data_IF_069521693225
#
_entry.id   IF_069521693225
#
_cell.length_a   1.000
_cell.length_b   1.000
_cell.length_c   1.000
_cell.angle_alpha   90.00
_cell.angle_beta   90.00
_cell.angle_gamma   90.00
#
_symmetry.space_group_name_H-M   'P 1'
#
loop_
_entity.id
_entity.type
_entity.pdbx_description
1 polymer ?
#
# COMPACT_ATOMS: atom_id res chain seq x y z
N UNK A 1 28.98 -5.65 3.16
CA UNK A 1 28.09 -4.59 4.17
C UNK A 1 28.05 -3.24 2.94
N UNK A 2 27.07 -2.31 3.75
CA UNK A 2 27.22 -1.37 3.41
C UNK A 2 26.47 0.28 4.37
N UNK A 3 26.19 1.52 3.27
CA UNK A 3 25.98 2.66 4.03
C UNK A 3 25.80 3.64 2.95
N UNK A 4 24.03 4.43 3.74
CA UNK A 4 23.73 5.29 2.80
C UNK A 4 23.43 6.49 3.76
N UNK A 5 24.14 7.85 3.30
CA UNK A 5 24.32 8.72 3.68
C UNK A 5 22.88 9.83 2.57
N UNK A 6 22.57 10.24 3.73
CA UNK A 6 21.26 11.13 3.66
C UNK A 6 21.79 12.60 4.22
N UNK A 7 21.02 13.78 3.32
CA UNK A 7 20.81 15.22 3.68
C UNK A 7 20.04 15.97 3.01
N UNK A 8 19.11 16.22 4.01
CA UNK A 8 17.59 17.10 3.44
C UNK A 8 17.72 18.57 4.59
N UNK A 9 18.85 19.78 4.00
CA UNK A 9 18.74 20.51 4.36
C UNK A 9 17.39 21.71 4.60
N UNK A 10 17.02 21.17 3.37
CA UNK A 10 15.32 21.65 3.33
C UNK A 10 14.19 20.77 3.13
N UNK A 11 13.71 20.15 3.99
CA UNK A 11 12.31 19.58 3.85
C UNK A 11 11.54 19.48 3.19
N UNK A 12 11.20 18.66 1.75
CA UNK A 12 10.21 19.37 0.49
C UNK A 12 8.60 19.37 1.19
N UNK A 13 8.07 20.29 1.30
CA UNK A 13 6.60 20.29 1.65
C UNK A 13 5.60 18.79 2.03
N UNK A 14 4.97 18.91 3.09
CA UNK A 14 4.23 17.54 3.05
C UNK A 14 4.84 15.99 3.55
N UNK A 15 6.86 16.81 3.40
CA UNK A 15 6.94 15.40 4.37
C UNK A 15 7.23 15.97 5.77
N UNK A 16 7.37 14.89 6.93
CA UNK A 16 7.82 15.88 7.90
C UNK A 16 8.93 16.33 8.28
N UNK A 17 8.79 17.81 9.24
CA UNK A 17 9.97 18.48 9.50
C UNK A 17 11.31 17.90 10.05
N UNK A 18 10.98 17.11 10.64
CA UNK A 18 11.57 15.83 10.98
C UNK A 18 13.17 15.05 10.61
N UNK A 19 12.94 15.36 9.06
CA UNK A 19 13.72 14.66 8.16
C UNK A 19 14.94 16.34 8.16
N UNK A 20 14.65 16.76 8.58
CA UNK A 20 15.44 18.28 8.06
C UNK A 20 16.85 17.61 9.18
N UNK A 21 18.05 17.52 8.51
CA UNK A 21 19.70 17.36 8.54
C UNK A 21 20.37 16.40 7.89
N UNK A 22 21.50 15.89 8.55
CA UNK A 22 22.24 15.27 7.22
C UNK A 22 23.06 14.41 8.27
N UNK A 23 23.12 12.90 7.67
CA UNK A 23 23.28 11.82 8.41
C UNK A 23 23.77 10.39 7.64
N UNK A 24 24.22 9.35 8.77
CA UNK A 24 24.08 8.21 8.04
C UNK A 24 23.08 7.31 8.79
N UNK A 25 21.69 7.30 8.41
CA UNK A 25 21.06 6.63 9.71
C UNK A 25 20.99 5.15 8.91
N UNK A 26 21.81 4.81 7.63
CA UNK A 26 21.48 3.37 7.60
C UNK A 26 22.79 2.64 7.37
N UNK A 27 23.39 1.74 7.87
CA UNK A 27 24.43 1.17 7.57
C UNK A 27 24.25 -0.14 8.35
N UNK A 28 25.67 -1.20 7.50
CA UNK A 28 25.17 -2.84 7.86
C UNK A 28 26.30 -3.70 7.65
N UNK A 29 26.82 -4.48 8.42
CA UNK A 29 27.49 -5.14 7.74
C UNK A 29 26.77 -6.73 7.63
N UNK A 30 27.34 -7.37 6.63
CA UNK A 30 26.10 -8.55 6.39
C UNK A 30 26.89 -9.35 5.84
N UNK A 31 27.26 -11.17 6.43
CA UNK A 31 28.10 -12.15 6.16
C UNK A 31 26.84 -13.43 5.97
N UNK A 32 27.17 -13.92 4.97
CA UNK A 32 26.33 -14.97 4.65
C UNK A 32 27.19 -16.19 4.23
N UNK A 33 26.85 -16.94 4.78
CA UNK A 33 27.55 -18.28 4.66
C UNK A 33 26.67 -19.77 4.17
N UNK A 34 26.38 -20.87 3.43
CA UNK A 34 25.61 -21.59 2.95
C UNK A 34 24.25 -21.17 3.27
N UNK A 35 24.03 -21.78 4.77
CA UNK A 35 22.74 -22.05 5.37
C UNK A 35 22.25 -20.86 6.54
N UNK A 36 23.43 -20.05 6.61
CA UNK A 36 22.83 -18.81 7.63
C UNK A 36 23.12 -17.77 6.87
N UNK A 37 22.64 -16.67 7.31
CA UNK A 37 23.04 -15.12 7.03
C UNK A 37 22.73 -14.47 8.48
N UNK A 38 23.67 -13.69 8.56
CA UNK A 38 23.78 -12.99 9.70
C UNK A 38 23.87 -11.36 9.56
N UNK A 39 23.01 -10.46 9.75
CA UNK A 39 23.31 -8.96 9.54
C UNK A 39 23.49 -8.19 11.27
N UNK A 40 24.25 -6.92 10.58
CA UNK A 40 24.21 -6.27 12.32
C UNK A 40 24.66 -5.04 11.68
N UNK A 41 23.41 -3.86 12.20
CA UNK A 41 23.21 -3.04 11.62
C UNK A 41 21.82 -2.62 11.29
N UNK A 42 21.43 -1.38 10.06
CA UNK A 42 20.47 -1.63 9.78
C UNK A 42 19.83 -2.54 8.71
N UNK A 43 18.81 -3.49 8.80
CA UNK A 43 18.06 -3.94 7.65
C UNK A 43 16.46 -3.46 7.90
N UNK A 44 15.89 -3.99 6.36
CA UNK A 44 14.69 -3.96 6.31
C UNK A 44 14.30 -6.03 6.79
N UNK A 45 13.00 -6.21 6.72
CA UNK A 45 12.55 -7.86 7.03
C UNK A 45 10.85 -7.35 6.90
N UNK A 46 10.26 -8.68 6.63
CA UNK A 46 8.81 -8.59 6.57
C UNK A 46 8.68 -10.52 7.03
N UNK A 47 7.62 -10.85 7.74
CA UNK A 47 7.24 -11.69 8.21
C UNK A 47 5.49 -11.90 7.71
N UNK A 48 5.23 -13.10 6.72
CA UNK A 48 4.40 -13.30 5.94
C UNK A 48 4.03 -12.05 4.95
N UNK A 49 2.96 -11.61 5.10
CA UNK A 49 1.74 -10.70 4.78
C UNK A 49 2.23 -9.26 4.98
N UNK A 50 2.80 -9.29 6.32
CA UNK A 50 3.54 -8.08 7.16
C UNK A 50 3.01 -7.79 8.19
N UNK A 51 1.07 -8.43 8.51
CA UNK A 51 0.60 -8.07 9.65
C UNK A 51 0.88 -7.93 10.79
N UNK A 52 1.81 -8.25 10.81
CA UNK A 52 2.55 -8.63 12.30
C UNK A 52 4.03 -7.96 12.44
N UNK A 53 4.62 -7.43 11.37
CA UNK A 53 5.82 -7.10 11.05
C UNK A 53 6.73 -6.73 9.52
N UNK A 54 6.53 -5.51 9.46
CA UNK A 54 7.00 -5.01 8.15
C UNK A 54 7.60 -3.87 7.94
N UNK A 55 9.19 -4.04 8.05
CA UNK A 55 10.18 -2.64 7.93
C UNK A 55 10.55 -2.47 6.31
N UNK A 56 10.28 -1.40 6.08
CA UNK A 56 10.58 -1.42 4.33
C UNK A 56 10.55 0.63 4.03
N UNK A 57 11.27 0.52 3.31
CA UNK A 57 11.38 2.17 2.25
C UNK A 57 10.42 2.32 1.58
N UNK A 58 9.44 4.03 1.74
CA UNK A 58 8.86 4.04 0.56
C UNK A 58 8.98 5.70 0.85
N UNK A 59 10.14 6.08 -0.30
CA UNK A 59 10.15 7.47 -0.42
C UNK A 59 8.83 8.42 -0.76
N UNK A 60 8.32 7.98 -1.53
CA UNK A 60 7.28 8.71 -1.83
C UNK A 60 6.24 9.17 -0.35
N UNK A 61 6.30 8.34 0.43
CA UNK A 61 5.48 8.49 1.60
C UNK A 61 6.52 9.04 2.51
N UNK A 62 8.07 8.96 2.60
CA UNK A 62 8.37 9.34 3.40
C UNK A 62 8.61 8.50 4.84
N UNK A 63 8.17 7.25 4.08
CA UNK A 63 8.66 6.38 5.21
C UNK A 63 10.11 5.57 5.23
N UNK A 64 10.54 5.46 6.52
CA UNK A 64 11.51 4.28 6.10
C UNK A 64 11.94 4.10 7.92
N UNK A 65 11.06 2.72 8.00
CA UNK A 65 11.14 1.94 9.42
C UNK A 65 12.27 1.05 9.73
N UNK A 66 13.57 1.15 8.92
CA UNK A 66 14.36 0.52 9.30
C UNK A 66 14.71 0.01 10.47
N UNK A 67 15.20 -1.30 10.98
CA UNK A 67 15.63 -1.81 12.18
C UNK A 67 16.97 -1.65 12.15
N UNK A 68 17.62 -0.80 13.46
CA UNK A 68 18.76 -0.97 13.92
C UNK A 68 19.36 -1.79 14.61
N UNK A 69 19.53 -3.53 14.46
CA UNK A 69 20.02 -4.23 15.55
C UNK A 69 20.74 -5.91 14.83
N UNK A 70 20.16 -6.43 15.28
CA UNK A 70 20.67 -7.86 14.36
C UNK A 70 20.05 -8.84 14.14
N UNK A 71 20.17 -9.30 12.87
CA UNK A 71 19.08 -10.15 12.42
C UNK A 71 19.92 -11.38 11.58
N UNK A 72 19.32 -12.96 11.62
CA UNK A 72 19.69 -13.83 11.69
C UNK A 72 18.64 -14.51 10.98
N UNK A 73 19.18 -15.05 9.51
CA UNK A 73 18.71 -16.32 8.26
C UNK A 73 19.16 -17.24 8.81
N UNK A 74 18.15 -18.66 8.95
CA UNK A 74 18.58 -19.38 9.10
C UNK A 74 17.80 -20.75 7.53
N UNK A 75 18.52 -21.79 7.47
CA UNK A 75 17.89 -23.01 6.36
C UNK A 75 18.55 -24.06 7.01
N UNK A 76 17.93 -24.74 8.13
CA UNK A 76 18.84 -25.88 9.00
C UNK A 76 18.51 -26.89 7.91
N UNK A 77 17.35 -27.08 7.59
CA UNK A 77 17.08 -28.24 6.92
C UNK A 77 16.33 -27.90 5.02
N UNK A 78 16.44 -28.71 4.50
CA UNK A 78 15.67 -28.44 2.96
C UNK A 78 14.21 -28.44 3.51
N UNK A 79 13.58 -27.09 2.93
CA UNK A 79 12.35 -26.75 3.23
C UNK A 79 11.63 -25.99 4.40
N UNK A 80 12.82 -26.07 5.34
CA UNK A 80 12.81 -25.35 6.47
C UNK A 80 13.86 -23.50 6.61
N UNK A 81 12.58 -22.70 6.88
CA UNK A 81 13.40 -21.33 6.79
C UNK A 81 13.34 -20.07 8.01
N UNK A 82 14.13 -20.05 8.93
CA UNK A 82 14.15 -19.34 10.31
C UNK A 82 14.35 -18.21 9.90
N UNK A 83 13.67 -17.28 10.53
CA UNK A 83 14.49 -15.89 10.49
C UNK A 83 14.21 -15.28 12.17
N UNK A 84 14.69 -14.32 12.49
CA UNK A 84 15.35 -13.86 14.35
C UNK A 84 15.58 -12.46 13.70
N UNK A 85 14.65 -11.54 14.54
CA UNK A 85 15.88 -9.90 15.03
C UNK A 85 15.50 -9.23 16.34
N UNK A 86 16.32 -9.01 16.72
CA UNK A 86 15.94 -8.13 17.30
C UNK A 86 16.61 -6.77 17.06
N UNK A 87 15.88 -5.13 17.57
CA UNK A 87 16.60 -3.82 17.26
C UNK A 87 15.84 -2.50 17.70
N UNK A 88 15.82 -1.26 17.13
CA UNK A 88 15.34 -0.53 16.97
C UNK A 88 14.84 0.15 15.86
N UNK A 89 13.80 0.62 15.75
CA UNK A 89 13.11 1.12 14.74
C UNK A 89 13.88 2.46 14.60
N UNK A 90 14.03 3.01 13.24
CA UNK A 90 14.59 4.15 12.84
C UNK A 90 13.63 5.34 12.98
N UNK A 91 14.40 6.45 13.59
CA UNK A 91 13.18 7.83 13.73
C UNK A 91 14.00 8.80 13.03
N UNK A 92 13.66 9.12 11.72
CA UNK A 92 14.71 10.17 10.87
C UNK A 92 15.93 9.77 11.31
N UNK A 93 16.88 10.94 11.49
CA UNK A 93 18.25 10.70 12.37
C UNK A 93 18.62 9.65 13.41
N UNK A 94 17.67 9.79 14.48
CA UNK A 94 17.34 8.92 15.39
C UNK A 94 17.30 7.51 15.79
N UNK A 95 16.66 6.77 16.85
CA UNK A 95 16.29 5.62 16.72
C UNK A 95 14.95 5.94 17.84
N UNK A 96 14.17 4.92 17.94
CA UNK A 96 12.94 4.75 18.53
C UNK A 96 13.54 3.90 20.00
N UNK A 97 12.86 4.53 21.09
CA UNK A 97 12.89 4.07 22.60
C UNK A 97 12.75 2.57 22.74
N UNK A 98 11.93 1.92 21.85
CA UNK A 98 11.35 1.05 21.71
C UNK A 98 11.98 -0.40 21.28
N UNK A 99 11.97 -1.39 21.65
CA UNK A 99 12.76 -2.57 21.60
C UNK A 99 11.87 -3.55 20.52
N UNK A 100 12.03 -4.07 19.25
CA UNK A 100 10.98 -5.25 18.79
C UNK A 100 11.83 -5.92 18.81
N UNK A 101 11.44 -6.96 18.93
CA UNK A 101 11.87 -8.68 18.36
C UNK A 101 11.49 -9.16 17.79
N UNK A 102 11.57 -10.15 16.79
CA UNK A 102 10.66 -10.72 15.79
C UNK A 102 11.36 -12.69 15.59
N UNK A 103 10.93 -13.66 15.64
CA UNK A 103 11.14 -14.98 15.20
C UNK A 103 9.89 -15.00 14.06
N UNK A 104 10.29 -15.94 13.11
CA UNK A 104 9.28 -16.27 11.64
C UNK A 104 9.95 -17.66 11.65
N UNK A 105 8.67 -18.28 11.08
CA UNK A 105 9.47 -19.91 10.68
C UNK A 105 8.25 -20.38 9.49
N UNK A 106 9.02 -20.96 8.51
CA UNK A 106 8.56 -21.50 7.48
C UNK A 106 8.86 -22.81 7.29
N UNK A 107 7.80 -23.76 7.07
CA UNK A 107 8.12 -24.97 6.28
C UNK A 107 7.49 -25.27 4.86
N UNK A 108 8.21 -25.30 3.73
CA UNK A 108 7.92 -26.19 2.61
C UNK A 108 7.40 -27.52 2.80
N UNK A 109 6.39 -28.30 3.04
CA UNK A 109 6.48 -29.43 2.99
C UNK A 109 6.76 -30.48 1.77
N UNK A 110 6.95 -29.76 0.60
CA UNK A 110 7.43 -30.20 -0.44
C UNK A 110 8.98 -30.57 -0.53
N UNK A 111 9.81 -29.65 -0.31
CA UNK A 111 11.21 -29.78 0.03
C UNK A 111 11.28 -30.57 1.37
N UNK A 112 10.34 -30.60 2.56
CA UNK A 112 10.43 -31.39 3.53
C UNK A 112 9.76 -32.56 3.32
N UNK A 113 9.14 -32.88 2.74
CA UNK A 113 9.01 -34.36 2.60
C UNK A 113 8.56 -35.49 1.52
N UNK A 114 10.19 -36.00 1.31
CA UNK A 114 10.21 -36.43 -0.20
C UNK A 114 8.84 -37.17 -1.48
N UNK A 115 7.90 -37.73 -0.17
CA UNK A 115 6.88 -38.61 -0.82
C UNK A 115 6.25 -37.33 -1.50
N UNK A 116 6.02 -35.88 -1.18
CA UNK A 116 5.05 -34.90 -1.77
C UNK A 116 5.72 -33.95 -2.41
N UNK A 117 7.55 -34.37 -2.79
CA UNK A 117 8.18 -33.39 -3.83
C UNK A 117 7.73 -33.16 -5.86
N UNK A 118 7.02 -34.84 -6.05
CA UNK A 118 6.58 -34.60 -7.29
C UNK A 118 4.87 -34.13 -7.58
N UNK A 119 4.53 -33.78 -5.73
CA UNK A 119 3.00 -33.58 -5.81
C UNK A 119 2.75 -32.37 -6.57
N UNK A 120 1.66 -32.51 -7.49
CA UNK A 120 0.95 -31.36 -8.27
C UNK A 120 0.94 -29.82 -7.43
N UNK A 121 0.32 -30.27 -5.89
CA UNK A 121 0.19 -29.48 -4.81
C UNK A 121 1.54 -29.09 -4.01
N UNK A 122 1.79 -27.28 -3.90
CA UNK A 122 2.71 -26.76 -2.72
C UNK A 122 2.02 -26.34 -2.11
N UNK A 123 2.10 -26.75 -0.46
CA UNK A 123 2.15 -26.45 0.51
C UNK A 123 3.16 -25.65 1.68
N UNK A 124 3.32 -24.55 2.29
CA UNK A 124 3.54 -23.78 2.85
C UNK A 124 2.62 -23.86 4.03
N UNK A 125 3.42 -23.87 5.31
CA UNK A 125 2.84 -23.51 6.59
C UNK A 125 4.06 -22.72 7.39
N UNK A 126 3.62 -21.23 7.76
CA UNK A 126 3.63 -20.44 8.48
C UNK A 126 3.66 -19.77 9.70
N UNK A 127 4.83 -19.63 10.71
CA UNK A 127 4.44 -19.41 12.12
C UNK A 127 5.40 -17.80 12.42
N UNK A 128 4.91 -16.91 13.18
CA UNK A 128 5.54 -16.00 13.26
C UNK A 128 4.98 -15.63 14.63
N UNK A 129 5.86 -14.96 15.28
CA UNK A 129 5.75 -13.93 16.72
C UNK A 129 6.17 -12.74 16.75
N UNK A 130 6.27 -12.07 17.18
CA UNK A 130 6.66 -10.33 17.15
C UNK A 130 6.17 -9.53 18.45
N UNK A 131 7.33 -8.76 19.13
CA UNK A 131 7.01 -8.73 20.48
C UNK A 131 7.34 -7.32 20.66
N UNK A 132 6.99 -6.07 20.87
CA UNK A 132 7.56 -4.63 21.39
C UNK A 132 8.06 -4.67 23.02
N UNK A 133 8.98 -3.91 23.48
CA UNK A 133 9.46 -3.59 24.66
C UNK A 133 8.76 -2.10 24.82
N UNK A 134 8.80 -1.47 25.73
CA UNK A 134 8.93 -0.17 25.54
C UNK A 134 8.02 0.08 26.97
N UNK A 135 8.86 0.89 28.30
CA UNK A 135 8.75 1.13 29.73
C UNK A 135 7.45 1.73 30.01
N UNK A 136 6.76 1.52 30.92
CA UNK A 136 5.31 2.27 31.56
C UNK A 136 5.73 3.37 31.74
N UNK A 137 5.33 4.29 31.60
CA UNK A 137 5.99 5.87 32.07
C UNK A 137 3.94 6.53 32.51
N UNK A 138 3.21 5.94 32.43
CA UNK A 138 1.87 6.42 32.79
C UNK A 138 1.76 6.73 33.80
N UNK A 139 1.52 7.65 34.59
CA UNK A 139 0.63 7.75 36.08
C UNK A 139 -0.70 7.14 36.01
N UNK A 140 -1.41 7.03 35.39
CA UNK A 140 -2.94 6.60 35.80
C UNK A 140 -3.26 5.72 34.85
N UNK A 141 -2.54 4.91 33.76
CA UNK A 141 -2.97 3.53 32.94
C UNK A 141 -1.74 2.80 32.81
N UNK A 142 -1.83 1.53 33.21
CA UNK A 142 -1.51 0.32 33.52
C UNK A 142 -1.08 -0.26 32.15
N UNK A 143 0.00 0.19 31.54
CA UNK A 143 0.44 -0.49 29.86
C UNK A 143 1.19 -1.85 30.24
N UNK A 144 0.99 -2.17 29.30
CA UNK A 144 1.65 -3.49 28.92
C UNK A 144 3.20 -3.26 28.30
N UNK A 145 4.38 -3.50 29.33
CA UNK A 145 5.38 -3.08 28.75
C UNK A 145 6.02 -4.16 27.29
N UNK A 146 5.60 -5.01 27.92
CA UNK A 146 5.58 -5.92 26.74
C UNK A 146 4.54 -6.22 25.63
N UNK A 147 4.62 -5.86 24.30
CA UNK A 147 3.01 -6.10 23.77
C UNK A 147 3.58 -7.35 22.87
N UNK A 148 2.65 -8.86 22.48
CA UNK A 148 3.21 -9.54 21.69
C UNK A 148 2.37 -9.86 20.58
N UNK A 149 2.38 -10.37 19.48
CA UNK A 149 1.86 -10.53 18.67
C UNK A 149 2.11 -11.78 17.77
N UNK A 150 1.43 -12.69 17.54
CA UNK A 150 1.62 -14.35 17.03
C UNK A 150 0.59 -13.98 15.21
N UNK A 151 1.18 -14.64 14.64
CA UNK A 151 0.53 -14.95 13.34
C UNK A 151 0.73 -16.52 12.67
N UNK A 152 -0.10 -17.20 12.42
CA UNK A 152 -0.21 -18.39 11.69
C UNK A 152 -0.56 -18.16 9.91
N UNK A 153 0.15 -19.00 9.28
CA UNK A 153 0.39 -19.01 7.79
C UNK A 153 -0.13 -19.89 7.23
N UNK A 154 -0.77 -20.32 6.07
CA UNK A 154 -1.10 -21.14 5.06
C UNK A 154 -1.12 -20.65 3.56
N UNK A 155 0.09 -21.42 3.12
CA UNK A 155 -0.33 -21.25 1.25
C UNK A 155 0.20 -22.14 0.50
N UNK A 156 -1.07 -22.49 -0.49
CA UNK A 156 -1.38 -23.20 -0.97
C UNK A 156 -1.37 -23.32 -2.64
N UNK A 157 -0.72 -24.01 -3.15
CA UNK A 157 -0.56 -23.30 -4.73
C UNK A 157 -1.04 -25.30 -5.47
N UNK A 158 -1.68 -24.66 -6.68
CA UNK A 158 -1.65 -25.99 -7.74
C UNK A 158 -2.01 -25.33 -8.97
N UNK A 159 -0.68 -25.42 -9.63
CA UNK A 159 -0.69 -24.92 -11.15
C UNK A 159 -2.06 -23.23 -11.29
N UNK A 160 -2.97 -23.60 -11.49
CA UNK A 160 -4.03 -22.89 -11.99
C UNK A 160 -4.42 -22.60 -10.55
N UNK A 161 -4.44 -22.54 -9.15
CA UNK A 161 -5.16 -22.27 -7.85
C UNK A 161 -4.18 -21.59 -7.31
N UNK A 162 -4.09 -20.58 -6.57
CA UNK A 162 -3.51 -20.42 -5.39
C UNK A 162 -4.86 -19.59 -4.06
N UNK A 163 -3.58 -20.47 -2.93
CA UNK A 163 -5.06 -19.83 -1.82
C UNK A 163 -3.91 -19.44 -0.64
N UNK A 164 -4.13 -18.32 -0.03
CA UNK A 164 -3.41 -17.79 1.36
C UNK A 164 -4.34 -17.75 1.87
N UNK A 165 -3.40 -17.74 3.40
CA UNK A 165 -4.58 -17.34 4.48
C UNK A 165 -3.36 -17.00 5.29
N UNK A 166 -3.86 -15.74 6.54
CA UNK A 166 -3.35 -15.22 7.32
C UNK A 166 -3.95 -15.02 8.54
N UNK A 167 -3.90 -15.68 9.81
CA UNK A 167 -4.31 -15.28 10.58
C UNK A 167 -3.48 -14.51 11.51
N UNK A 168 -3.98 -13.25 12.36
CA UNK A 168 -2.73 -12.81 13.45
C UNK A 168 -3.28 -12.22 14.78
N UNK A 169 -2.81 -12.40 15.54
CA UNK A 169 -3.27 -12.31 16.94
C UNK A 169 -2.71 -11.06 17.55
N UNK A 170 -2.60 -9.99 18.39
CA UNK A 170 -1.94 -9.00 19.30
C UNK A 170 -2.89 -8.91 20.90
N UNK A 171 -1.76 -9.18 21.77
CA UNK A 171 -2.62 -8.57 22.73
C UNK A 171 -2.54 -7.33 23.11
N UNK A 172 -3.52 -7.06 23.77
CA UNK A 172 -4.03 -5.53 24.42
C UNK A 172 -2.64 -4.67 24.35
N UNK A 173 -2.61 -3.73 23.34
CA UNK A 173 -1.86 -2.54 23.28
C UNK A 173 -2.45 -0.93 23.21
N UNK A 174 -2.97 -0.29 24.23
CA UNK A 174 -3.45 0.64 24.78
C UNK A 174 -2.41 2.03 23.78
N UNK A 175 -2.98 2.49 23.17
CA UNK A 175 -2.42 3.77 22.33
C UNK A 175 -3.02 4.66 21.69
N UNK A 176 -2.57 6.19 21.43
CA UNK A 176 -2.68 6.99 20.89
C UNK A 176 -3.53 7.02 19.42
N UNK A 177 -3.69 5.34 18.97
CA UNK A 177 -4.34 5.36 17.96
C UNK A 177 -5.91 4.78 18.23
N UNK A 178 -5.97 3.72 19.00
CA UNK A 178 -7.39 3.10 19.95
C UNK A 178 -7.71 3.66 21.04
N UNK A 179 -7.40 5.07 21.20
CA UNK A 179 -7.57 5.42 22.06
C UNK A 179 -7.45 5.08 24.26
N UNK A 180 -6.43 4.69 23.61
CA UNK A 180 -6.02 3.95 25.06
C UNK A 180 -6.78 2.54 25.78
N UNK A 181 -7.51 2.35 24.52
CA UNK A 181 -8.26 0.66 25.29
C UNK A 181 -7.36 -0.55 24.82
N UNK A 182 -8.05 -1.18 26.09
CA UNK A 182 -7.00 -2.55 26.54
C UNK A 182 -7.86 -3.87 25.90
N UNK A 183 -8.30 -3.69 24.76
CA UNK A 183 -8.91 -4.33 23.46
C UNK A 183 -7.41 -5.12 23.21
N UNK A 184 -7.54 -6.89 22.95
CA UNK A 184 -6.76 -7.30 21.94
C UNK A 184 -7.07 -6.89 20.47
N UNK A 185 -6.05 -6.73 19.86
CA UNK A 185 -6.28 -7.10 18.31
C UNK A 185 -6.14 -8.37 17.50
N UNK A 186 -6.97 -8.60 16.45
CA UNK A 186 -7.43 -9.61 15.58
C UNK A 186 -6.98 -9.02 13.81
N UNK A 187 -6.14 -10.03 13.31
CA UNK A 187 -6.14 -9.72 11.54
C UNK A 187 -6.84 -11.07 11.16
N UNK A 188 -7.48 -11.32 10.23
CA UNK A 188 -7.57 -12.11 9.02
C UNK A 188 -6.97 -11.23 7.81
N UNK A 189 -6.46 -12.52 6.90
CA UNK A 189 -6.07 -12.15 5.25
C UNK A 189 -6.50 -13.34 4.99
N UNK A 190 -7.59 -13.08 3.92
CA UNK A 190 -7.94 -14.54 2.74
C UNK A 190 -7.52 -14.09 1.18
N UNK A 191 -6.29 -14.94 0.71
CA UNK A 191 -6.55 -14.28 -1.20
C UNK A 191 -6.92 -15.55 -1.81
N UNK A 192 -7.70 -15.66 -2.69
CA UNK A 192 -7.70 -16.72 -3.18
C UNK A 192 -7.80 -16.69 -5.06
N UNK A 193 -6.81 -17.13 -5.90
CA UNK A 193 -6.57 -16.49 -6.97
C UNK A 193 -6.82 -18.26 -8.00
N UNK A 194 -7.43 -17.95 -9.02
CA UNK A 194 -7.29 -19.04 -10.39
C UNK A 194 -6.99 -18.44 -11.71
N UNK A 195 -6.12 -18.77 -11.94
CA UNK A 195 -5.34 -18.41 -13.54
C UNK A 195 -5.04 -19.82 -14.08
N UNK A 196 -6.02 -19.33 -15.32
CA UNK A 196 -5.76 -20.32 -16.99
C UNK A 196 -5.44 -19.13 -17.96
N UNK A 197 -4.93 -19.86 -19.31
CA UNK A 197 -4.51 -19.27 -20.60
C UNK A 197 -5.96 -18.19 -20.75
N UNK A 198 -5.39 -16.79 -20.39
CA UNK A 198 -6.41 -15.67 -21.23
C UNK A 198 -7.94 -15.31 -19.81
N UNK A 199 -7.39 -16.57 -18.59
CA UNK A 199 -8.59 -15.84 -17.73
C UNK A 199 -8.10 -15.71 -16.59
N UNK A 200 -7.70 -15.34 -15.32
CA UNK A 200 -7.50 -14.93 -14.20
C UNK A 200 -8.60 -14.59 -13.57
N UNK A 201 -9.03 -15.08 -12.05
CA UNK A 201 -9.62 -14.87 -10.77
C UNK A 201 -9.07 -14.44 -9.96
N UNK A 202 -9.40 -13.02 -9.22
CA UNK A 202 -8.60 -13.02 -7.70
C UNK A 202 -9.95 -12.47 -6.85
N UNK A 203 -9.70 -13.21 -5.26
CA UNK A 203 -10.87 -12.90 -4.57
C UNK A 203 -10.01 -12.92 -3.63
N UNK A 204 -10.45 -11.74 -2.67
CA UNK A 204 -9.46 -11.12 -1.55
C UNK A 204 -10.24 -11.06 -0.40
N UNK A 205 -10.16 -10.98 1.02
CA UNK A 205 -10.75 -11.13 2.05
C UNK A 205 -10.14 -10.43 3.25
N UNK A 206 -10.44 -9.50 3.85
CA UNK A 206 -9.81 -9.15 5.41
C UNK A 206 -10.83 -9.31 6.39
N UNK A 207 -10.24 -9.18 7.34
CA UNK A 207 -10.91 -8.04 8.68
C UNK A 207 -9.92 -8.03 9.93
N UNK A 208 -10.18 -6.76 9.91
CA UNK A 208 -8.82 -5.84 10.77
C UNK A 208 -9.50 -5.63 12.15
N UNK A 209 -8.77 -5.70 13.18
CA UNK A 209 -9.79 -5.31 14.90
C UNK A 209 -8.85 -5.20 15.15
N UNK A 210 -8.33 -3.89 15.87
CA UNK A 210 -7.38 -2.95 16.60
C UNK A 210 -6.17 -3.50 16.49
N UNK A 211 -5.77 -3.65 14.99
CA UNK A 211 -3.81 -4.41 14.65
C UNK A 211 -3.26 -3.19 14.44
N UNK A 212 -3.37 -2.25 14.91
CA UNK A 212 -2.36 -0.35 15.08
C UNK A 212 -1.13 -1.40 15.92
N UNK A 213 -0.17 -1.15 14.98
CA UNK A 213 1.06 -2.15 16.14
C UNK A 213 2.12 -0.92 15.75
N UNK A 214 3.17 -0.21 16.37
CA UNK A 214 3.58 0.67 16.66
C UNK A 214 4.94 0.44 17.84
N UNK A 215 6.22 0.72 17.44
CA UNK A 215 7.17 0.77 18.21
C UNK A 215 7.32 1.71 19.69
N UNK A 216 6.62 2.68 19.30
CA UNK A 216 5.93 3.48 20.37
C UNK A 216 4.48 3.96 20.22
N UNK A 217 4.27 3.23 21.13
CA UNK A 217 2.85 3.75 21.66
C UNK A 217 1.89 4.68 21.43
N UNK A 218 2.70 5.72 21.37
CA UNK A 218 2.13 7.81 21.75
C UNK A 218 2.37 7.89 19.77
N UNK A 219 3.09 7.47 19.21
CA UNK A 219 3.42 7.69 17.80
C UNK A 219 2.10 7.28 16.92
N UNK A 220 1.49 8.68 16.17
CA UNK A 220 0.87 9.04 15.01
C UNK A 220 1.44 8.99 13.86
N UNK A 221 0.53 9.09 12.95
CA UNK A 221 0.86 9.09 11.59
C UNK A 221 1.95 8.33 10.51
N UNK A 222 2.88 8.49 10.02
CA UNK A 222 3.46 6.97 9.29
C UNK A 222 4.44 6.14 9.71
N UNK A 223 5.00 6.98 10.89
CA UNK A 223 6.22 6.64 11.50
C UNK A 223 6.12 5.45 12.90
N UNK A 224 7.29 4.93 12.41
CA UNK A 224 7.27 3.86 13.91
C UNK A 224 6.57 2.49 13.61
N UNK A 225 5.72 2.46 12.37
CA UNK A 225 4.66 1.12 12.01
C UNK A 225 5.71 -0.35 12.23
N UNK A 226 5.30 -1.53 13.45
CA UNK A 226 5.58 -2.20 13.42
C UNK A 226 5.29 -3.09 12.22
N UNK A 227 3.78 -3.22 11.99
CA UNK A 227 3.26 -3.76 11.05
C UNK A 227 2.60 -2.98 9.71
N UNK A 228 2.39 -3.78 8.80
CA UNK A 228 1.64 -3.54 7.49
C UNK A 228 -0.18 -3.90 7.08
N UNK A 229 -1.16 -3.18 6.84
CA UNK A 229 -2.24 -3.76 6.37
C UNK A 229 -2.52 -3.59 5.62
N UNK A 230 -2.68 -4.68 4.60
CA UNK A 230 -3.58 -4.75 2.89
C UNK A 230 -4.70 -3.41 3.33
N UNK A 231 -4.94 -2.60 2.44
CA UNK A 231 -5.79 -2.31 1.89
C UNK A 231 -6.97 -2.99 1.23
N UNK A 232 -6.43 -3.64 0.13
CA UNK A 232 -7.38 -4.80 -0.69
C UNK A 232 -8.23 -3.83 -1.52
N UNK A 233 -7.52 -2.64 -1.81
CA UNK A 233 -8.34 -1.57 -3.06
C UNK A 233 -7.45 -1.86 -4.35
N UNK A 234 -8.19 -1.17 -5.25
CA UNK A 234 -7.28 -1.06 -6.72
C UNK A 234 -6.52 -0.14 -6.60
N UNK A 235 -5.08 0.28 -6.76
CA UNK A 235 -4.06 1.01 -7.10
C UNK A 235 -4.40 2.11 -8.06
N UNK A 236 -4.99 3.35 -8.39
CA UNK A 236 -5.09 3.95 -9.44
C UNK A 236 -3.92 4.80 -9.86
N UNK A 237 -3.69 4.79 -10.86
CA UNK A 237 -2.87 5.09 -11.76
C UNK A 237 -2.99 6.33 -12.43
N UNK A 238 -4.48 6.76 -12.74
CA UNK A 238 -4.73 7.62 -13.64
C UNK A 238 -5.30 8.87 -12.73
N UNK A 239 -4.77 9.85 -12.93
CA UNK A 239 -4.82 11.37 -12.24
C UNK A 239 -6.27 11.50 -11.61
N UNK A 240 -6.96 11.47 -12.49
CA UNK A 240 -8.88 11.79 -11.56
C UNK A 240 -9.05 10.74 -10.82
N UNK A 241 -8.78 9.66 -11.22
CA UNK A 241 -9.00 8.18 -10.04
C UNK A 241 -7.92 8.23 -9.10
N UNK A 242 -7.23 8.92 -8.64
CA UNK A 242 -6.50 8.80 -8.01
C UNK A 242 -6.55 9.68 -6.66
N UNK A 243 -7.88 10.85 -7.36
CA UNK A 243 -8.00 11.88 -6.24
C UNK A 243 -8.76 11.12 -4.76
N UNK A 244 -9.46 10.00 -4.42
CA UNK A 244 -9.97 9.38 -3.46
C UNK A 244 -9.20 8.10 -3.20
N UNK A 245 -7.81 8.15 -3.02
CA UNK A 245 -7.20 6.88 -2.34
C UNK A 245 -7.58 6.54 -1.19
N UNK A 246 -7.43 5.24 -0.69
CA UNK A 246 -7.88 4.40 0.55
C UNK A 246 -6.43 4.12 1.18
N UNK A 247 -7.00 4.27 2.48
CA UNK A 247 -5.69 3.54 3.74
C UNK A 247 -6.64 3.00 4.47
N UNK A 248 -6.02 1.41 4.82
CA UNK A 248 -6.87 0.82 5.57
C UNK A 248 -6.86 1.42 7.28
N UNK A 249 -8.03 1.23 7.61
CA UNK A 249 -8.74 1.50 9.57
C UNK A 249 -8.27 0.66 10.02
N UNK A 250 -7.26 0.86 11.07
CA UNK A 250 -6.55 -0.58 11.80
C UNK A 250 -7.02 -0.60 12.77
N UNK A 251 -8.05 0.15 13.46
CA UNK A 251 -9.26 -0.17 14.30
C UNK A 251 -10.31 -0.77 14.28
N UNK A 252 -11.07 -1.59 13.00
CA UNK A 252 -11.86 -1.93 12.84
C UNK A 252 -12.34 -1.79 11.22
N UNK A 253 -12.27 -2.91 10.21
CA UNK A 253 -12.16 -2.65 8.75
C UNK A 253 -12.33 -4.45 9.14
N UNK A 254 -13.66 -4.55 7.55
CA UNK A 254 -14.07 -5.79 7.13
C UNK A 254 -13.61 -5.01 5.36
N UNK A 255 -12.49 -5.82 4.61
CA UNK A 255 -12.52 -5.79 3.23
C UNK A 255 -12.58 -6.94 2.33
N UNK A 256 -13.15 -6.70 1.32
CA UNK A 256 -12.97 -7.33 0.55
C UNK A 256 -12.68 -6.93 -1.56
N UNK A 257 -12.22 -7.61 -1.81
CA UNK A 257 -11.55 -7.44 -3.51
C UNK A 257 -11.78 -8.67 -4.27
N UNK A 258 -12.33 -8.30 -5.38
CA UNK A 258 -12.63 -8.99 -6.44
C UNK A 258 -11.95 -9.40 -7.86
N UNK A 259 -10.99 -9.03 -8.67
CA UNK A 259 -10.66 -8.98 -9.87
C UNK A 259 -10.98 -9.75 -10.70
N UNK A 260 -11.18 -9.77 -12.08
CA UNK A 260 -11.85 -10.50 -12.95
C UNK A 260 -10.63 -9.99 -14.26
N UNK A 261 -9.81 -10.73 -14.46
CA UNK A 261 -8.95 -10.55 -16.20
C UNK A 261 -9.16 -11.25 -16.99
N UNK A 262 -9.74 -11.16 -17.96
CA UNK A 262 -10.15 -12.19 -19.71
C UNK A 262 -9.36 -11.56 -20.51
N UNK A 263 -8.93 -12.45 -21.60
CA UNK A 263 -8.67 -11.86 -22.75
C UNK A 263 -9.20 -12.41 -23.78
N UNK A 264 -9.98 -11.84 -24.80
CA UNK A 264 -11.12 -12.24 -25.87
C UNK A 264 -9.57 -12.67 -27.15
N UNK A 265 -10.34 -14.07 -27.82
CA UNK A 265 -9.14 -13.97 -28.56
C UNK A 265 -9.09 -13.98 -29.95
N UNK A 266 -8.24 -13.47 -30.92
CA UNK A 266 -8.25 -12.80 -32.18
C UNK A 266 -9.03 -13.25 -32.95
N UNK A 267 -9.78 -13.03 -33.73
CA UNK A 267 -10.54 -13.24 -34.77
C UNK A 267 -12.03 -13.23 -33.99
N UNK A 268 -12.05 -13.65 -33.44
CA UNK A 268 -13.93 -12.89 -32.71
C UNK A 268 -14.31 -12.12 -32.71
N UNK A 269 -15.94 -11.20 -32.31
CA UNK A 269 -15.96 -10.26 -32.28
C UNK A 269 -15.56 -9.11 -31.69
N UNK A 270 -15.31 -9.65 -30.52
CA UNK A 270 -14.91 -8.77 -29.34
C UNK A 270 -13.27 -8.86 -29.59
N UNK A 271 -12.52 -9.42 -29.42
CA UNK A 271 -11.31 -9.68 -29.45
C UNK A 271 -11.02 -8.71 -30.85
N UNK A 272 -11.31 -8.49 -32.03
CA UNK A 272 -10.85 -8.32 -33.06
C UNK A 272 -9.71 -9.28 -33.46
N UNK A 273 -8.77 -8.21 -34.72
CA UNK A 273 -7.71 -8.90 -34.98
C UNK A 273 -6.24 -8.85 -34.02
N UNK A 274 -5.97 -8.38 -32.90
CA UNK A 274 -4.71 -8.61 -32.34
C UNK A 274 -5.38 -8.69 -30.59
N UNK A 275 -6.88 -8.91 -30.59
CA UNK A 275 -6.98 -9.36 -29.30
C UNK A 275 -7.59 -8.14 -27.98
N UNK A 276 -8.43 -8.71 -27.16
CA UNK A 276 -9.00 -7.37 -26.47
C UNK A 276 -8.77 -7.84 -25.10
N UNK A 277 -8.49 -7.46 -24.14
CA UNK A 277 -8.28 -7.25 -22.50
C UNK A 277 -8.84 -6.64 -21.67
N UNK A 278 -9.76 -7.37 -21.01
CA UNK A 278 -10.50 -6.80 -19.90
C UNK A 278 -10.41 -7.21 -18.40
N UNK A 279 -10.55 -6.29 -18.08
CA UNK A 279 -9.80 -6.52 -16.58
C UNK A 279 -11.61 -5.96 -15.68
N UNK A 280 -11.85 -6.22 -14.93
CA UNK A 280 -12.73 -6.16 -14.23
C UNK A 280 -12.27 -5.84 -12.29
N UNK A 281 -12.35 -4.95 -11.57
CA UNK A 281 -12.16 -5.24 -10.21
C UNK A 281 -13.48 -4.35 -9.53
N UNK A 282 -13.47 -4.68 -8.11
CA UNK A 282 -14.86 -4.49 -7.12
C UNK A 282 -13.56 -5.01 -5.84
N UNK A 283 -13.86 -3.59 -5.10
CA UNK A 283 -13.03 -3.68 -3.53
C UNK A 283 -13.83 -2.88 -2.62
N UNK A 284 -14.57 -3.06 -1.59
CA UNK A 284 -15.32 -2.81 -0.59
C UNK A 284 -14.45 -2.78 0.91
N UNK A 285 -14.54 -1.28 1.63
CA UNK A 285 -14.48 -1.32 3.03
C UNK A 285 -15.44 -1.44 3.93
N UNK A 286 -15.76 -1.66 5.11
CA UNK A 286 -17.17 -1.19 5.78
C UNK A 286 -16.25 -1.41 7.38
N UNK A 287 -16.94 -1.00 7.81
CA UNK A 287 -16.52 -0.86 9.40
C UNK A 287 -16.85 -2.15 10.42
N UNK A 288 -16.31 -2.84 11.24
CA UNK A 288 -16.63 -4.28 12.05
C UNK A 288 -18.02 -3.36 12.86
N UNK A 289 -18.90 -4.79 13.05
CA UNK A 289 -19.80 -4.33 14.02
C UNK A 289 -19.11 -4.28 15.75
N UNK A 290 -18.98 -2.67 16.25
CA UNK A 290 -18.76 -2.46 17.15
C UNK A 290 -20.03 -2.50 18.28
N UNK A 291 -19.95 -2.98 18.60
CA UNK A 291 -20.93 -3.23 20.11
C UNK A 291 -20.54 -2.57 21.52
N UNK A 292 -21.49 -2.32 22.10
CA UNK A 292 -20.86 -1.70 23.53
C UNK A 292 -20.44 -2.92 24.35
N UNK A 293 -19.65 -2.99 25.52
CA UNK A 293 -19.39 -4.02 26.37
C UNK A 293 -20.59 -4.20 27.20
N UNK A 294 -20.93 -3.25 27.74
CA UNK A 294 -22.36 -3.09 28.44
C UNK A 294 -23.19 -1.77 28.61
N UNK A 295 -23.93 -1.42 29.21
CA UNK A 295 -24.96 -0.08 29.18
C UNK A 295 -24.19 0.69 29.92
N UNK A 296 -23.30 0.87 29.83
CA UNK A 296 -22.26 1.87 30.96
C UNK A 296 -21.43 2.31 29.81
N UNK A 297 -20.59 1.39 29.06
CA UNK A 297 -19.42 1.82 28.43
C UNK A 297 -19.40 1.95 27.41
N UNK A 298 -19.26 3.59 27.17
CA UNK A 298 -19.28 3.98 25.42
C UNK A 298 -18.33 3.33 24.14
N UNK A 299 -18.62 2.83 23.00
CA UNK A 299 -17.92 2.49 22.33
C UNK A 299 -16.45 3.09 22.15
N UNK A 300 -15.42 2.33 22.20
CA UNK A 300 -14.11 3.26 22.57
C UNK A 300 -13.92 3.98 23.54
N UNK A 301 -14.32 3.61 24.37
CA UNK A 301 -14.04 4.67 25.92
C UNK A 301 -12.98 4.11 26.63
N UNK A 302 -11.94 5.39 26.93
CA UNK A 302 -11.00 5.18 27.35
C UNK A 302 -10.67 4.45 28.44
N UNK A 303 -9.36 3.78 28.26
CA UNK A 303 -8.75 2.52 29.27
C UNK A 303 -10.21 1.76 30.18
N UNK A 304 -10.99 1.40 29.25
CA UNK A 304 -12.01 0.11 29.25
C UNK A 304 -11.09 -1.34 27.66
N UNK A 305 -11.99 -2.46 28.24
CA UNK A 305 -12.23 -2.77 26.85
C UNK A 305 -12.68 -2.30 25.21
N UNK A 306 -13.18 -1.10 25.68
CA UNK A 306 -13.59 -0.55 24.39
C UNK A 306 -14.91 -0.72 23.85
N UNK A 307 -14.81 -2.04 23.48
CA UNK A 307 -16.11 -2.89 22.46
C UNK A 307 -15.71 -4.43 22.14
N UNK A 308 -16.95 -4.99 21.77
CA UNK A 308 -17.35 -6.17 20.91
C UNK A 308 -17.87 -6.07 19.72
N UNK A 309 -17.05 -7.12 19.00
CA UNK A 309 -17.22 -7.48 17.83
C UNK A 309 -16.65 -8.68 17.00
N UNK A 310 -18.35 -9.15 16.43
CA UNK A 310 -18.64 -10.81 15.58
C UNK A 310 -17.67 -11.00 14.53
N UNK A 311 -17.18 -12.00 14.83
CA UNK A 311 -15.82 -12.07 13.84
C UNK A 311 -16.26 -12.03 12.12
N UNK A 312 -17.39 -12.01 11.84
CA UNK A 312 -17.87 -12.26 11.02
C UNK A 312 -19.03 -11.36 10.82
N UNK A 313 -19.25 -10.41 11.34
CA UNK A 313 -20.20 -9.34 11.45
C UNK A 313 -19.57 -7.81 10.48
N UNK A 314 -20.11 -7.75 9.47
CA UNK A 314 -20.08 -6.35 9.16
C UNK A 314 -20.63 -5.14 9.51
N UNK A 315 -20.14 -3.74 9.96
CA UNK A 315 -20.94 -2.89 10.39
C UNK A 315 -21.61 -1.89 9.33
N UNK A 316 -22.35 -1.53 9.70
CA UNK A 316 -23.32 -0.69 8.30
C UNK A 316 -22.46 0.59 7.32
N UNK A 317 -21.48 0.86 8.93
CA UNK A 317 -20.55 2.30 8.02
C UNK A 317 -19.71 1.69 6.53
N UNK A 318 -20.17 2.35 5.56
CA UNK A 318 -19.43 2.41 4.35
C UNK A 318 -18.14 3.24 4.60
N UNK A 319 -16.80 2.33 4.34
CA UNK A 319 -14.96 3.40 4.31
C UNK A 319 -15.39 3.50 2.93
N UNK A 320 -15.40 2.82 1.97
CA UNK A 320 -15.02 3.09 0.58
C UNK A 320 -15.35 1.96 -0.41
N UNK A 321 -16.06 2.15 -1.18
CA UNK A 321 -16.17 1.18 -2.72
C UNK A 321 -15.50 1.50 -4.00
N UNK A 322 -14.97 0.67 -4.48
CA UNK A 322 -14.15 0.60 -5.96
C UNK A 322 -14.94 0.20 -6.99
N UNK A 323 -15.83 0.09 -7.97
CA UNK A 323 -15.94 -0.42 -8.66
C UNK A 323 -15.37 0.21 -10.46
N UNK A 324 -14.78 -1.00 -10.92
CA UNK A 324 -13.73 -0.78 -11.93
C UNK A 324 -13.99 -1.45 -13.56
N UNK A 325 -13.78 -1.01 -14.76
CA UNK A 325 -14.11 -1.72 -16.08
C UNK A 325 -12.77 -1.16 -16.81
N UNK A 326 -11.64 -1.94 -16.81
CA UNK A 326 -10.39 -1.20 -18.11
C UNK A 326 -10.82 -2.38 -19.41
N UNK A 327 -10.90 -1.76 -20.21
CA UNK A 327 -10.64 -2.22 -21.83
C UNK A 327 -9.38 -1.92 -22.28
N UNK A 328 -8.56 -3.20 -22.57
CA UNK A 328 -7.45 -2.24 -23.18
C UNK A 328 -7.54 -3.07 -24.81
N UNK A 329 -7.74 -2.24 -26.25
CA UNK A 329 -7.38 -2.61 -27.47
C UNK A 329 -6.90 -1.92 -28.03
N UNK A 330 -6.10 -2.94 -29.43
CA UNK A 330 -5.25 -3.03 -30.24
C UNK A 330 -5.68 -2.64 -31.74
N UNK A 331 -6.48 -1.83 -31.97
CA UNK A 331 -6.69 -1.61 -33.64
C UNK A 331 -6.01 -2.03 -34.32
N UNK A 332 -4.86 -1.49 -34.41
CA UNK A 332 -3.86 -1.69 -35.50
C UNK A 332 -2.05 -1.88 -35.04
N UNK A 333 -1.41 -1.99 -36.26
CA UNK A 333 0.03 -2.16 -35.30
C UNK A 333 0.21 -0.77 -35.16
N UNK A 334 -0.13 0.33 -35.16
CA UNK A 334 0.22 1.76 -34.80
C UNK A 334 -1.00 2.48 -33.96
N UNK A 335 -2.36 1.43 -33.56
CA UNK A 335 -3.14 2.66 -32.53
C UNK A 335 -3.58 0.86 -31.18
N UNK A 336 -3.35 2.36 -30.05
CA UNK A 336 -3.98 1.57 -28.62
C UNK A 336 -4.58 1.87 -28.32
N UNK A 337 -5.45 1.55 -27.76
CA UNK A 337 -6.66 2.75 -26.37
C UNK A 337 -6.56 1.67 -25.28
N UNK A 338 -6.63 2.37 -24.18
CA UNK A 338 -7.82 1.87 -23.48
C UNK A 338 -8.72 2.32 -23.09
N UNK A 339 -9.90 2.21 -22.70
CA UNK A 339 -10.89 2.73 -21.94
C UNK A 339 -10.84 2.02 -20.33
N UNK A 340 -10.83 3.62 -19.99
CA UNK A 340 -11.49 2.93 -18.33
C UNK A 340 -12.79 3.57 -17.93
N UNK A 341 -13.50 3.01 -17.15
CA UNK A 341 -14.65 3.36 -15.70
C UNK A 341 -13.90 3.36 -14.62
N UNK A 342 -14.27 4.03 -13.92
CA UNK A 342 -14.27 4.06 -12.60
C UNK A 342 -15.24 4.45 -11.63
N UNK A 343 -15.95 3.67 -10.75
CA UNK A 343 -17.03 4.50 -9.90
C UNK A 343 -16.35 4.34 -8.09
N UNK A 344 -16.42 5.40 -7.37
CA UNK A 344 -15.46 5.63 -6.51
C UNK A 344 -16.23 6.12 -5.43
N UNK A 345 -16.90 5.18 -4.41
CA UNK A 345 -17.50 5.39 -2.95
C UNK A 345 -16.78 6.31 -2.00
N UNK A 346 -16.30 7.67 -1.26
CA UNK A 346 -15.13 7.78 -0.54
C UNK A 346 -15.70 8.47 0.84
N UNK A 347 -15.79 7.69 2.30
CA UNK A 347 -16.04 8.49 3.19
C UNK A 347 -15.40 9.12 4.15
N UNK A 348 -15.15 10.49 3.25
CA UNK A 348 -14.03 11.27 3.70
C UNK A 348 -14.22 11.46 5.21
N UNK A 349 -15.37 11.22 5.97
CA UNK A 349 -15.37 11.53 7.63
C UNK A 349 -14.67 10.32 8.42
N UNK A 350 -14.62 9.41 7.96
CA UNK A 350 -13.67 8.04 8.36
C UNK A 350 -12.19 7.86 7.57
N UNK A 351 -11.78 8.47 6.41
CA UNK A 351 -10.69 8.50 5.60
C UNK A 351 -9.50 9.61 6.15
N UNK A 352 -10.23 11.00 5.93
CA UNK A 352 -9.47 12.32 6.59
C UNK A 352 -9.76 12.69 7.56
N UNK A 353 -11.33 12.55 8.15
CA UNK A 353 -11.32 12.71 9.28
C UNK A 353 -12.58 14.69 9.12
N UNK A 354 -12.60 14.24 8.06
CA UNK A 354 -13.77 15.72 7.47
C UNK A 354 -15.15 15.40 8.57
N UNK A 355 -15.75 16.40 8.02
CA UNK A 355 -17.60 16.25 8.16
C UNK A 355 -18.15 16.65 6.87
N UNK A 356 -17.97 15.90 5.51
CA UNK A 356 -18.12 16.11 4.26
C UNK A 356 -18.91 15.34 4.06
N UNK A 357 -19.12 14.12 4.22
CA UNK A 357 -19.49 13.06 4.06
C UNK A 357 -19.04 12.11 3.05
N UNK A 358 -20.05 11.03 2.19
CA UNK A 358 -19.42 10.00 1.52
C UNK A 358 -19.73 10.94 0.05
N UNK A 359 -18.40 10.76 -0.68
CA UNK A 359 -18.26 11.57 -1.99
C UNK A 359 -18.27 9.90 -3.09
N UNK A 360 -19.48 10.14 -4.14
CA UNK A 360 -19.75 9.73 -5.00
C UNK A 360 -18.87 10.17 -5.86
N UNK A 361 -17.94 9.67 -6.79
CA UNK A 361 -17.33 9.59 -7.94
C UNK A 361 -17.42 8.80 -9.16
N UNK A 362 -17.37 9.10 -10.17
CA UNK A 362 -17.48 8.35 -11.40
C UNK A 362 -16.56 9.08 -12.60
N UNK A 363 -15.30 7.78 -12.74
CA UNK A 363 -14.23 8.78 -13.63
C UNK A 363 -14.40 8.20 -14.63
N UNK A 364 -14.19 8.64 -16.40
CA UNK A 364 -14.13 8.02 -17.37
C UNK A 364 -12.57 8.82 -17.97
N UNK A 365 -11.90 7.30 -18.65
CA UNK A 365 -10.69 7.82 -18.95
C UNK A 365 -10.83 7.19 -20.40
N UNK A 366 -9.82 7.56 -21.49
CA UNK A 366 -9.74 7.05 -22.35
C UNK A 366 -7.95 7.05 -22.62
N UNK A 367 -6.92 6.60 -22.64
CA UNK A 367 -5.55 6.66 -22.95
C UNK A 367 -5.65 5.81 -24.34
N UNK A 368 -4.80 6.85 -25.76
CA UNK A 368 -4.88 6.34 -27.20
C UNK A 368 -3.17 6.68 -27.20
N UNK A 369 -2.78 5.24 -27.37
CA UNK A 369 -1.29 5.26 -28.12
C UNK A 369 -1.30 5.38 -29.56
N UNK A 370 -0.54 5.99 -30.35
CA UNK A 370 -0.32 6.00 -31.55
C UNK A 370 1.35 5.94 -32.16
N UNK A 371 1.63 4.83 -33.06
CA UNK A 371 2.83 4.78 -32.93
C UNK A 371 3.01 5.27 -34.26
N UNK A 372 3.78 6.83 -34.62
CA UNK A 372 4.27 7.11 -35.51
C UNK A 372 5.21 6.53 -36.26
N UNK A 373 6.25 5.91 -35.20
CA UNK A 373 7.67 5.20 -35.86
C UNK A 373 7.66 4.12 -34.89
N UNK A 374 8.35 2.95 -34.82
CA UNK A 374 9.26 1.95 -34.36
C UNK A 374 9.83 2.35 -32.87
N UNK A 375 10.04 3.57 -33.03
CA UNK A 375 10.83 4.22 -31.62
C UNK A 375 10.36 5.76 -31.10
N UNK A 376 8.98 5.79 -32.06
CA UNK A 376 8.55 7.36 -31.83
C UNK A 376 6.83 7.13 -31.43
N UNK A 377 6.61 7.12 -30.53
CA UNK A 377 4.99 7.38 -30.08
C UNK A 377 4.48 8.77 -29.36
N UNK A 378 3.29 8.67 -29.99
CA UNK A 378 2.48 10.06 -29.29
C UNK A 378 1.48 9.41 -28.15
N UNK A 379 0.91 9.68 -27.31
CA UNK A 379 0.27 9.08 -25.71
C UNK A 379 -0.59 10.57 -25.85
N UNK A 380 -2.14 10.19 -25.96
CA UNK A 380 -3.04 11.31 -25.68
C UNK A 380 -3.83 10.53 -24.19
N UNK A 381 -3.95 10.80 -23.11
CA UNK A 381 -4.51 10.53 -22.06
C UNK A 381 -6.02 11.93 -21.79
N UNK A 382 -6.70 11.86 -21.86
CA UNK A 382 -7.88 12.13 -21.65
C UNK A 382 -8.70 11.66 -20.27
N UNK A 383 -9.17 12.26 -19.21
CA UNK A 383 -9.88 11.78 -18.19
C UNK A 383 -11.06 12.82 -17.65
N UNK A 384 -11.91 12.17 -17.24
CA UNK A 384 -13.26 13.49 -16.77
C UNK A 384 -13.54 12.28 -15.46
N UNK A 385 -13.83 13.03 -14.25
CA UNK A 385 -14.37 12.98 -13.16
C UNK A 385 -16.34 13.96 -12.93
N UNK A 386 -16.34 13.00 -12.28
CA UNK A 386 -18.08 13.23 -12.07
C UNK A 386 -17.94 13.14 -10.63
N UNK A 387 -18.04 14.27 -9.99
CA UNK A 387 -18.83 14.06 -8.45
C UNK A 387 -19.57 15.48 -7.85
N UNK A 388 -20.61 15.54 -7.65
CA UNK A 388 -21.49 16.48 -7.06
C UNK A 388 -20.94 17.06 -5.59
N UNK A 389 -20.03 16.39 -4.59
CA UNK A 389 -19.61 16.40 -3.78
C UNK A 389 -18.29 17.28 -3.80
N UNK A 390 -17.18 17.37 -3.15
CA UNK A 390 -15.94 17.91 -2.63
C UNK A 390 -15.63 19.30 -3.54
N UNK A 391 -14.98 19.06 -3.94
CA UNK A 391 -14.40 20.13 -5.38
C UNK A 391 -14.84 19.95 -6.82
N UNK A 392 -16.32 19.41 -6.84
CA UNK A 392 -16.99 19.12 -8.21
C UNK A 392 -16.28 17.99 -9.01
N UNK A 393 -17.13 18.80 -10.49
CA UNK A 393 -16.48 18.34 -11.77
C UNK A 393 -14.67 18.56 -11.99
N UNK A 394 -14.21 17.41 -12.53
CA UNK A 394 -12.64 17.28 -13.25
C UNK A 394 -12.94 16.85 -14.79
N UNK A 395 -11.88 18.31 -15.65
CA UNK A 395 -11.38 17.46 -16.85
C UNK A 395 -10.01 17.34 -16.52
N UNK A 396 -9.24 16.22 -17.44
CA UNK A 396 -7.68 16.33 -17.70
C UNK A 396 -7.65 15.79 -19.01
N UNK A 397 -6.75 16.49 -19.21
CA UNK A 397 -5.73 15.53 -20.75
C UNK A 397 -4.54 15.99 -20.42
N UNK A 398 -4.09 15.19 -21.50
CA UNK A 398 -2.17 14.98 -20.97
C UNK A 398 -1.93 14.64 -22.65
N UNK A 399 -0.85 15.11 -23.21
CA UNK A 399 -0.28 14.84 -24.82
C UNK A 399 0.96 14.54 -24.27
N UNK A 400 1.74 12.87 -24.53
CA UNK A 400 3.13 12.60 -24.58
C UNK A 400 3.56 12.20 -25.89
N UNK A 401 5.18 13.32 -26.38
CA UNK A 401 5.88 12.68 -27.20
C UNK A 401 6.97 12.24 -26.49
N UNK A 402 6.89 10.22 -27.34
CA UNK A 402 8.13 10.06 -26.46
C UNK A 402 9.27 8.89 -27.68
N UNK A 403 10.34 9.68 -27.50
CA UNK A 403 11.66 8.77 -28.18
C UNK A 403 12.21 8.02 -27.49
N UNK A 404 12.15 6.98 -27.95
CA UNK A 404 12.51 5.56 -27.33
C UNK A 404 14.18 5.14 -27.70
N UNK A 405 14.88 4.86 -26.70
CA UNK A 405 15.06 4.76 -25.66
C UNK A 405 15.51 5.99 -24.37
N UNK A 406 15.15 6.92 -25.42
CA UNK A 406 16.08 8.38 -24.46
C UNK A 406 15.21 9.69 -24.14
N UNK A 407 14.01 9.93 -25.08
CA UNK A 407 13.33 10.87 -25.03
C UNK A 407 11.71 10.78 -24.33
N UNK A 408 11.47 11.48 -23.66
CA UNK A 408 10.28 11.63 -23.90
C UNK A 408 9.97 13.89 -23.09
N UNK A 409 8.43 13.97 -23.56
CA UNK A 409 7.77 15.26 -23.49
C UNK A 409 6.67 15.31 -23.35
N UNK A 410 6.16 15.35 -22.08
CA UNK A 410 4.61 15.90 -22.21
C UNK A 410 4.14 17.08 -21.80
N UNK A 411 2.82 17.29 -21.70
CA UNK A 411 2.43 18.74 -21.95
C UNK A 411 0.84 18.01 -20.74
N UNK A 412 0.47 18.44 -19.43
CA UNK A 412 -0.63 18.14 -19.23
C UNK A 412 -1.47 19.13 -18.94
N UNK A 413 -2.78 19.18 -18.93
CA UNK A 413 -3.86 20.24 -18.14
C UNK A 413 -5.08 19.63 -17.38
N UNK A 414 -4.94 19.92 -16.03
CA UNK A 414 -6.22 19.53 -15.30
C UNK A 414 -6.96 20.06 -14.74
N UNK A 415 -8.25 20.69 -14.96
CA UNK A 415 -9.04 21.77 -14.87
C UNK A 415 -10.41 21.34 -13.80
N UNK A 416 -10.68 21.85 -12.52
CA UNK A 416 -11.22 21.93 -11.88
C UNK A 416 -12.57 23.30 -12.79
N UNK A 417 -13.26 22.59 -13.34
CA UNK A 417 -14.40 23.54 -13.87
C UNK A 417 -15.42 23.19 -13.31
N UNK A 418 -16.03 22.54 -12.41
CA UNK A 418 -17.45 21.95 -11.74
C UNK A 418 -17.37 22.54 -10.06
N UNK A 419 -15.77 23.44 -10.27
CA UNK A 419 -15.71 24.13 -8.79
C UNK A 419 -17.33 25.19 -8.73
N UNK A 420 -17.86 25.51 -7.46
CA UNK A 420 -18.54 25.81 -7.32
C UNK A 420 -18.01 27.73 -7.17
N UNK A 421 -16.93 27.77 -6.72
CA UNK A 421 -16.42 29.13 -6.12
C UNK A 421 -15.77 29.11 -7.44
N UNK A 422 -15.80 30.26 -8.04
CA UNK A 422 -15.16 30.88 -9.96
C UNK A 422 -13.66 30.95 -9.76
N UNK A 423 -13.22 31.00 -8.40
CA UNK A 423 -11.89 31.72 -8.20
C UNK A 423 -11.42 30.59 -7.93
N UNK A 424 -12.00 29.29 -7.44
CA UNK A 424 -11.21 27.92 -7.59
C UNK A 424 -11.42 27.12 -8.69
N UNK A 425 -11.73 27.30 -10.02
CA UNK A 425 -12.03 26.75 -11.03
C UNK A 425 -10.61 27.37 -11.34
N UNK A 426 -9.60 26.60 -11.00
CA UNK A 426 -7.96 26.59 -11.37
C UNK A 426 -7.45 25.48 -12.67
N UNK A 427 -6.47 26.10 -13.34
CA UNK A 427 -5.58 24.59 -14.09
C UNK A 427 -4.62 24.53 -13.49
N UNK A 428 -4.40 23.40 -13.37
CA UNK A 428 -3.11 22.43 -12.93
C UNK A 428 -2.61 22.54 -14.29
N UNK A 429 -2.12 22.92 -14.82
CA UNK A 429 -0.34 22.89 -16.06
C UNK A 429 0.66 22.34 -15.40
N UNK A 430 0.85 21.08 -16.32
CA UNK A 430 2.44 20.88 -15.89
C UNK A 430 3.34 20.22 -17.62
N UNK A 431 4.09 20.71 -17.38
CA UNK A 431 5.01 20.45 -18.28
C UNK A 431 6.23 19.45 -17.80
N UNK A 432 6.40 18.17 -18.75
CA UNK A 432 7.32 17.27 -18.41
C UNK A 432 8.37 16.64 -19.31
N UNK A 433 9.86 16.76 -19.06
CA UNK A 433 10.65 16.25 -19.90
C UNK A 433 11.55 15.63 -19.11
N UNK A 434 12.30 14.59 -20.33
CA UNK A 434 13.28 13.48 -19.52
C UNK A 434 14.06 12.83 -20.83
N UNK A 435 15.53 12.60 -20.08
CA UNK A 435 16.64 11.96 -20.85
C UNK A 435 16.99 10.84 -20.48
N UNK A 436 16.96 10.03 -20.99
CA UNK A 436 17.81 8.72 -19.92
C UNK A 436 19.06 8.59 -21.22
N UNK A 437 20.62 7.93 -20.29
CA UNK A 437 21.40 7.77 -20.51
C UNK A 437 22.07 6.54 -20.13
N UNK A 438 22.02 5.71 -20.64
CA UNK A 438 22.58 4.27 -19.92
C UNK A 438 22.19 3.54 -18.52
N UNK A 439 22.48 3.89 -17.51
CA UNK A 439 21.82 4.26 -16.26
C UNK A 439 21.17 5.18 -15.33
N UNK A 440 21.79 6.02 -16.38
CA UNK A 440 21.30 7.38 -15.55
C UNK A 440 20.22 8.29 -16.15
N UNK A 441 19.19 8.76 -15.37
CA UNK A 441 17.82 9.40 -15.73
C UNK A 441 17.85 10.67 -15.12
N UNK A 442 17.76 11.52 -16.46
CA UNK A 442 17.66 13.05 -15.59
C UNK A 442 15.76 13.58 -15.79
N UNK A 443 15.03 14.21 -14.89
CA UNK A 443 13.60 13.95 -15.67
C UNK A 443 13.44 15.74 -14.85
N UNK A 444 12.49 16.73 -15.66
CA UNK A 444 12.42 17.56 -14.95
C UNK A 444 11.14 17.92 -15.44
N UNK A 445 10.49 18.43 -13.91
CA UNK A 445 8.72 19.32 -14.64
C UNK A 445 8.63 20.49 -13.76
N UNK A 446 8.00 21.12 -14.59
CA UNK A 446 7.50 22.78 -14.54
C UNK A 446 5.94 22.45 -14.19
N UNK A 447 5.23 23.04 -12.86
CA UNK A 447 3.74 22.81 -13.34
C UNK A 447 3.63 23.10 -12.04
N UNK A 448 1.80 23.52 -12.12
CA UNK A 448 1.02 23.32 -10.06
C UNK A 448 0.78 21.89 -10.25
N UNK A 449 0.88 21.58 -9.29
CA UNK A 449 0.79 20.43 -8.21
C UNK A 449 -0.41 20.70 -7.32
N UNK A 450 -1.58 19.54 -7.24
CA UNK A 450 -2.96 20.23 -6.59
C UNK A 450 -2.35 19.26 -5.14
N UNK A 451 -2.91 19.70 -4.14
CA UNK A 451 -3.45 19.45 -3.12
C UNK A 451 -4.24 18.09 -3.02
N UNK A 452 -3.71 17.14 -2.20
CA UNK A 452 -4.08 15.92 -2.47
C UNK A 452 -4.15 14.62 -1.17
N UNK A 453 -4.07 13.76 -1.23
CA UNK A 453 -3.57 12.35 -0.30
C UNK A 453 -2.60 11.53 -1.50
N UNK A 454 -1.75 10.76 -0.93
CA UNK A 454 -0.50 10.06 -1.73
C UNK A 454 -0.90 8.54 -0.95
N UNK A 455 -1.94 7.84 -1.17
CA UNK A 455 -1.69 6.35 -0.90
C UNK A 455 -0.73 5.09 -1.69
N UNK A 456 0.30 4.59 -0.88
CA UNK A 456 1.18 3.40 -1.61
C UNK A 456 0.76 2.16 -0.74
N UNK A 457 0.16 1.09 -1.06
CA UNK A 457 -0.12 0.06 -0.14
C UNK A 457 -1.08 -0.08 0.70
N UNK A 458 -1.85 1.18 0.89
CA UNK A 458 -3.02 1.69 2.04
C UNK A 458 -2.37 2.34 3.31
N UNK A 459 -1.22 2.65 2.98
CA UNK A 459 -0.16 3.91 3.71
C UNK A 459 -0.70 5.17 3.10
N UNK A 460 -1.38 6.18 3.73
CA UNK A 460 -1.09 7.84 3.02
C UNK A 460 -0.42 8.45 3.42
N UNK A 461 -0.70 9.45 2.51
CA UNK A 461 0.46 11.11 3.08
C UNK A 461 -0.08 12.07 2.41
N UNK A 462 -0.54 12.93 3.35
CA UNK A 462 -1.29 14.70 2.64
C UNK A 462 0.14 15.00 1.92
N UNK A 463 -0.21 15.61 0.53
CA UNK A 463 0.60 16.60 -0.33
C UNK A 463 0.10 18.21 -1.13
N UNK A 464 0.71 18.64 0.35
CA UNK A 464 0.14 19.83 -0.45
C UNK A 464 0.33 20.85 -1.74
N UNK A 465 -0.58 21.43 -2.09
CA UNK A 465 -0.53 22.32 -3.27
C UNK A 465 0.87 22.97 -3.33
N UNK A 466 1.64 22.91 -4.81
CA UNK A 466 2.98 23.68 -4.97
C UNK A 466 2.70 23.91 -6.40
N UNK A 467 3.90 25.17 -6.50
CA UNK A 467 3.98 25.82 -8.09
C UNK A 467 5.82 25.67 -8.51
N UNK A 468 6.10 24.87 -9.01
CA UNK A 468 7.83 25.09 -9.37
C UNK A 468 8.40 24.03 -10.13
N UNK A 469 9.60 23.99 -10.08
CA UNK A 469 10.37 23.13 -10.99
C UNK A 469 10.49 21.72 -9.92
N UNK A 470 10.34 20.79 -10.22
CA UNK A 470 10.93 19.28 -9.92
C UNK A 470 12.03 18.75 -10.51
N UNK A 471 13.08 19.04 -10.15
CA UNK A 471 14.28 17.77 -11.21
C UNK A 471 14.66 16.31 -10.07
N UNK A 472 14.42 15.97 -11.36
CA UNK A 472 14.94 14.75 -10.82
C UNK A 472 16.52 13.75 -11.31
N UNK A 473 17.27 13.59 -10.64
CA UNK A 473 18.35 13.33 -11.20
C UNK A 473 18.88 11.27 -10.65
N UNK A 474 18.94 10.73 -11.25
CA UNK A 474 18.94 9.25 -10.70
C UNK A 474 19.97 8.41 -11.76
N UNK A 475 21.05 7.64 -10.87
CA UNK A 475 21.76 7.12 -11.66
C UNK A 475 22.25 5.63 -10.82
N UNK A 476 22.63 4.64 -11.78
CA UNK A 476 22.76 3.21 -10.94
C UNK A 476 24.44 2.71 -10.88
N UNK A 477 24.81 2.56 -10.19
CA UNK A 477 26.55 2.37 -10.77
C UNK A 477 26.76 0.73 -10.12
#
# INVERSE_FOLDING_TARGET
AGVRYENYQNVMQGFDPRYKGSGIPYRFAEYRHKDFEITAGNFYEQFGSGMIMRSFEERSLGIDNSIDGIRIKLKPFSGVYLKAFIGEHRLFFDKCEGIVRGIDGELSLNEFVPKLSTSKWRYTLGGSFVSKYQEDKYPIFKLPENVGAWAGRLNLTNGKIIFNTEYAHKINDPSAINNMIYKDGEALLINLGYTIKGFGLMLSGKRIDNMNYRSNRAATGNILMINYLPALTKPHTYTLAAFYPYATQPNGEMGFQGQINYKFDKGTFLGGKYGTYLALNYSRANSIDMQQINDTTAVMARGTDGYTSDFFTIGDELYFEDFNIEITHKFSKKVKAIGTYAMINYNSDVIEGHTDGIFYANVGILDLTYKIQPKKALRLEMQHLWCAQDEGNWGMAMLEYSIAPKWFFAALDNYNYGNEDKDKQIHYYMFSFGYTRNAGRIAISYGKQREGILCVGGVCRQVPASNGFLVSITSNF
#
